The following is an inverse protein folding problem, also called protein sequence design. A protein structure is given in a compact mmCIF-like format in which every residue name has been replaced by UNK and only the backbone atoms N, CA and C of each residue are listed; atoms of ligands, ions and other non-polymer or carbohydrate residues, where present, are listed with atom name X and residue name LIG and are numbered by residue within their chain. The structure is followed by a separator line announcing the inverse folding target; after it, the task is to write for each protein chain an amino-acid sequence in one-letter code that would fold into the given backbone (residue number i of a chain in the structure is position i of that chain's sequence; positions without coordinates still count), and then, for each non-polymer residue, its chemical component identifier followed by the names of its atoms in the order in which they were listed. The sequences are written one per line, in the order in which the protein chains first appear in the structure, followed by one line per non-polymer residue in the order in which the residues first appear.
data_IF_718448368622
#
_entry.id   IF_718448368622
#
_cell.length_a   1.000
_cell.length_b   1.000
_cell.length_c   1.000
_cell.angle_alpha   90.00
_cell.angle_beta   90.00
_cell.angle_gamma   90.00
#
_symmetry.space_group_name_H-M   'P 1'
#
loop_
_entity.id
_entity.type
_entity.pdbx_description
1 polymer ?
#
# COMPACT_ATOMS: atom_id res chain seq x y z
N UNK A 1 -27.64 3.69 36.79
CA UNK A 1 -27.98 4.77 35.88
C UNK A 1 -26.82 4.95 34.83
N UNK A 2 -27.14 5.34 33.97
CA UNK A 2 -26.15 4.84 32.97
C UNK A 2 -26.10 6.79 32.73
N UNK A 3 -25.11 7.49 33.52
CA UNK A 3 -24.97 8.75 33.21
C UNK A 3 -24.26 9.31 31.53
N UNK A 4 -24.49 10.35 31.29
CA UNK A 4 -23.81 10.77 29.96
C UNK A 4 -22.63 10.83 30.03
N UNK A 5 -21.77 10.55 29.41
CA UNK A 5 -20.14 11.04 30.14
C UNK A 5 -19.85 12.13 28.43
N UNK A 6 -19.98 13.29 28.45
CA UNK A 6 -19.57 14.19 27.44
C UNK A 6 -17.89 13.95 27.11
N UNK A 7 -18.13 14.10 25.75
CA UNK A 7 -16.50 14.11 24.96
C UNK A 7 -16.33 12.20 24.59
N UNK A 8 -16.91 11.59 25.16
CA UNK A 8 -16.91 10.05 24.80
C UNK A 8 -17.62 9.42 23.73
N UNK A 9 -17.03 8.45 22.96
CA UNK A 9 -17.45 7.97 21.82
C UNK A 9 -18.56 6.91 21.95
N UNK A 10 -19.90 7.44 21.37
CA UNK A 10 -20.78 6.16 21.62
C UNK A 10 -21.52 5.85 20.20
N UNK A 11 -21.85 4.33 20.27
CA UNK A 11 -22.34 3.95 19.01
C UNK A 11 -23.72 3.57 18.91
N UNK A 12 -24.54 3.80 18.25
CA UNK A 12 -25.72 3.63 18.10
C UNK A 12 -25.53 2.20 17.45
N UNK A 13 -26.52 1.34 18.17
CA UNK A 13 -26.67 -0.18 18.10
C UNK A 13 -27.37 -0.43 16.54
N UNK A 14 -28.37 -0.03 15.84
CA UNK A 14 -28.59 -0.38 14.77
C UNK A 14 -28.05 0.01 13.87
N UNK A 15 -27.29 1.36 13.64
CA UNK A 15 -26.68 1.57 12.72
C UNK A 15 -25.00 1.86 12.65
N UNK A 16 -24.33 1.23 13.47
CA UNK A 16 -23.22 1.30 14.43
C UNK A 16 -22.53 2.78 13.95
N UNK A 17 -23.40 3.91 13.64
CA UNK A 17 -23.03 4.69 13.88
C UNK A 17 -21.94 5.42 15.02
N UNK A 18 -21.29 5.84 14.55
CA UNK A 18 -20.04 6.46 16.31
C UNK A 18 -20.55 7.91 16.62
N UNK A 19 -21.37 8.31 17.13
CA UNK A 19 -21.42 9.68 17.76
C UNK A 19 -21.17 10.60 19.24
N UNK A 20 -20.39 11.56 19.27
CA UNK A 20 -19.96 12.31 20.62
C UNK A 20 -20.70 13.42 21.14
N UNK A 21 -20.79 13.00 22.38
CA UNK A 21 -21.81 14.23 22.82
C UNK A 21 -20.92 15.01 23.48
N UNK A 22 -21.72 16.49 23.38
CA UNK A 22 -20.92 17.60 23.62
C UNK A 22 -21.69 18.13 24.98
N UNK A 23 -23.41 17.83 24.91
CA UNK A 23 -23.61 18.01 26.42
C UNK A 23 -24.94 17.92 26.49
N UNK A 24 -25.90 18.34 27.52
CA UNK A 24 -27.24 18.29 27.31
C UNK A 24 -27.86 19.80 27.52
N UNK A 25 -28.70 19.63 26.54
CA UNK A 25 -29.32 21.61 26.83
C UNK A 25 -30.81 21.29 26.63
N UNK A 26 -31.04 22.26 27.27
CA UNK A 26 -32.66 22.22 27.07
C UNK A 26 -33.40 23.02 26.09
N UNK A 27 -34.35 21.92 25.31
CA UNK A 27 -35.64 22.61 24.19
C UNK A 27 -36.69 23.70 24.48
N UNK A 28 -35.92 25.16 24.00
CA UNK A 28 -36.90 26.29 24.39
C UNK A 28 -38.41 26.16 24.23
N UNK A 29 -38.81 25.33 23.51
CA UNK A 29 -40.59 25.31 23.23
C UNK A 29 -41.35 23.93 23.70
N UNK A 30 -40.30 22.83 24.08
CA UNK A 30 -40.84 22.15 25.28
C UNK A 30 -40.50 21.61 26.51
N UNK A 31 -39.34 22.40 27.00
CA UNK A 31 -38.60 22.29 28.33
C UNK A 31 -38.11 21.38 28.43
N UNK A 32 -38.08 20.55 27.16
CA UNK A 32 -37.18 18.83 27.50
C UNK A 32 -35.57 18.94 27.39
N UNK A 33 -34.91 18.03 28.19
CA UNK A 33 -33.61 18.06 28.38
C UNK A 33 -32.96 16.94 27.01
N UNK A 34 -32.38 17.44 25.90
CA UNK A 34 -31.82 17.07 24.88
C UNK A 34 -30.59 17.13 25.04
N UNK A 35 -29.95 16.07 24.11
CA UNK A 35 -28.09 15.53 24.15
C UNK A 35 -27.99 15.92 22.60
N UNK A 36 -26.72 17.16 23.03
CA UNK A 36 -26.65 17.48 21.80
C UNK A 36 -25.01 16.73 21.52
N UNK A 37 -24.94 16.17 20.48
CA UNK A 37 -24.10 15.78 19.92
C UNK A 37 -23.06 16.14 18.42
N UNK A 38 -22.10 15.58 18.00
CA UNK A 38 -21.41 15.63 16.71
C UNK A 38 -21.27 14.02 16.31
N UNK A 39 -21.94 13.67 15.21
CA UNK A 39 -21.13 12.64 14.47
C UNK A 39 -19.99 12.86 13.54
N UNK A 40 -19.06 11.97 13.90
CA UNK A 40 -18.01 12.21 12.82
C UNK A 40 -18.24 11.64 12.04
N UNK A 41 -18.53 12.37 10.95
CA UNK A 41 -18.27 12.34 9.23
C UNK A 41 -16.65 12.28 8.37
N UNK A 42 -16.35 11.69 7.86
CA UNK A 42 -14.97 12.11 7.18
C UNK A 42 -14.49 13.32 6.51
N UNK A 43 -15.87 14.06 6.33
CA UNK A 43 -15.28 15.33 5.68
C UNK A 43 -16.46 16.72 6.18
N UNK A 44 -17.00 16.35 7.13
CA UNK A 44 -18.40 17.33 8.08
C UNK A 44 -18.70 16.85 9.43
N UNK A 45 -18.16 17.69 10.51
CA UNK A 45 -19.31 17.96 11.64
C UNK A 45 -20.77 17.99 11.86
N UNK A 46 -21.95 16.82 11.88
CA UNK A 46 -22.48 16.93 11.92
C UNK A 46 -23.48 17.15 13.32
N UNK A 47 -24.11 18.33 13.81
CA UNK A 47 -24.59 18.68 14.87
C UNK A 47 -26.00 18.22 15.25
N UNK A 48 -26.62 17.38 15.97
CA UNK A 48 -27.70 16.78 16.09
C UNK A 48 -28.13 16.92 17.81
N UNK A 49 -29.17 17.13 18.05
CA UNK A 49 -30.28 17.09 19.17
C UNK A 49 -30.97 15.95 19.00
N UNK A 50 -31.03 15.09 20.31
CA UNK A 50 -32.03 14.30 20.93
C UNK A 50 -32.43 14.07 21.86
N UNK A 51 -33.85 13.65 22.22
CA UNK A 51 -34.02 13.91 23.86
C UNK A 51 -33.31 12.55 24.85
N UNK A 52 -32.85 12.78 25.79
CA UNK A 52 -32.12 12.62 26.93
C UNK A 52 -32.53 10.59 26.95
N UNK A 53 -33.69 10.72 27.26
CA UNK A 53 -34.54 9.73 27.48
C UNK A 53 -34.33 8.87 26.60
N UNK A 54 -34.53 9.14 25.08
CA UNK A 54 -34.58 8.19 23.89
C UNK A 54 -32.49 7.71 23.18
N UNK A 55 -31.71 9.01 24.26
CA UNK A 55 -30.12 8.90 24.17
C UNK A 55 -29.63 7.71 24.98
N UNK A 56 -30.41 7.57 26.13
CA UNK A 56 -30.12 6.57 27.16
C UNK A 56 -30.85 5.55 27.24
N UNK A 57 -31.52 4.92 26.40
CA UNK A 57 -32.68 3.74 26.21
C UNK A 57 -32.01 2.95 25.57
N UNK A 58 -30.91 2.59 25.35
CA UNK A 58 -29.41 1.89 25.40
C UNK A 58 -29.70 1.76 23.98
N UNK A 59 -29.95 2.67 22.95
CA UNK A 59 -29.96 3.04 22.08
C UNK A 59 -28.41 2.82 21.52
N UNK A 60 -28.08 3.54 21.91
CA UNK A 60 -26.15 4.29 22.27
C UNK A 60 -25.40 3.45 23.34
N UNK A 61 -24.38 2.88 22.93
CA UNK A 61 -23.45 1.87 23.79
C UNK A 61 -22.26 2.83 23.62
N UNK A 62 -21.43 3.38 24.82
CA UNK A 62 -20.27 3.53 25.09
C UNK A 62 -19.44 2.76 24.55
N UNK A 63 -18.93 3.53 23.37
CA UNK A 63 -17.32 3.03 23.00
C UNK A 63 -16.34 3.22 23.68
N UNK A 64 -15.69 2.66 24.62
CA UNK A 64 -14.42 1.97 25.40
C UNK A 64 -13.22 2.74 24.27
N UNK A 65 -12.35 4.16 24.74
CA UNK A 65 -11.03 4.84 23.58
C UNK A 65 -10.64 3.53 23.57
N UNK A 66 -9.97 2.52 22.84
CA UNK A 66 -8.94 1.47 22.67
C UNK A 66 -9.35 0.26 21.91
N UNK A 67 -10.97 0.16 22.02
CA UNK A 67 -11.55 -0.61 21.57
C UNK A 67 -11.51 -0.23 19.60
N UNK A 68 -10.90 -0.82 19.19
CA UNK A 68 -10.75 -0.59 17.50
C UNK A 68 -12.31 -0.74 17.22
N UNK A 69 -12.90 0.51 15.83
CA UNK A 69 -13.73 0.64 15.95
C UNK A 69 -13.99 -0.50 14.80
N UNK A 70 -13.72 -1.75 14.87
CA UNK A 70 -13.94 -2.71 13.80
C UNK A 70 -15.19 -2.70 13.20
N UNK A 71 -15.57 -2.73 12.21
CA UNK A 71 -17.47 -2.67 11.63
C UNK A 71 -17.55 -4.06 12.01
N UNK A 72 -18.74 -4.17 12.19
CA UNK A 72 -19.58 -5.21 13.11
C UNK A 72 -18.94 -6.93 12.60
N UNK A 73 -19.46 -7.51 13.21
CA UNK A 73 -19.16 -8.97 12.97
C UNK A 73 -20.18 -9.72 11.64
N UNK A 74 -19.44 -9.65 10.65
CA UNK A 74 -20.13 -9.62 9.16
C UNK A 74 -19.14 -8.94 8.18
N UNK A 75 -17.89 -9.02 8.10
CA UNK A 75 -16.77 -8.96 6.99
C UNK A 75 -16.03 -10.12 7.57
N UNK A 76 -16.30 -11.01 6.25
CA UNK A 76 -15.62 -12.26 6.50
C UNK A 76 -14.29 -12.12 6.83
N UNK A 77 -13.65 -12.86 7.47
CA UNK A 77 -11.96 -12.75 7.53
C UNK A 77 -11.63 -12.30 6.51
N UNK A 78 -10.58 -10.95 5.98
CA UNK A 78 -9.60 -11.50 5.17
C UNK A 78 -8.57 -12.22 4.92
N UNK A 79 -9.05 -13.20 4.21
CA UNK A 79 -8.32 -14.77 3.52
C UNK A 79 -7.68 -13.99 2.39
N UNK A 80 -6.30 -13.81 3.16
CA UNK A 80 -5.48 -13.60 1.81
C UNK A 80 -5.46 -14.23 0.49
N UNK A 81 -5.65 -13.69 -0.56
CA UNK A 81 -6.25 -14.67 -1.46
C UNK A 81 -5.23 -15.11 -2.22
N UNK A 82 -3.92 -14.97 -1.62
CA UNK A 82 -2.54 -15.36 -2.26
C UNK A 82 -2.00 -15.52 -1.06
N UNK A 83 -1.21 -16.67 -1.24
CA UNK A 83 0.14 -17.27 -0.12
C UNK A 83 0.87 -16.50 -0.07
N UNK A 84 1.11 -15.53 1.03
CA UNK A 84 2.24 -14.75 1.35
C UNK A 84 4.08 -15.37 1.16
N UNK A 85 3.74 -16.48 1.39
CA UNK A 85 5.01 -17.15 1.56
C UNK A 85 5.92 -17.67 0.56
N UNK A 86 4.52 -17.81 -0.47
CA UNK A 86 4.40 -18.48 -1.71
C UNK A 86 4.96 -17.36 -2.82
N UNK A 87 4.37 -16.21 -2.30
CA UNK A 87 4.95 -14.89 -3.13
C UNK A 87 6.52 -14.48 -2.93
N UNK A 88 6.95 -14.77 -1.90
CA UNK A 88 8.20 -14.40 -1.03
C UNK A 88 8.91 -15.58 -1.74
N UNK A 89 8.83 -16.65 -1.42
CA UNK A 89 9.83 -17.78 -2.34
C UNK A 89 10.11 -17.51 -4.02
N UNK A 90 8.89 -17.11 -4.43
CA UNK A 90 9.08 -16.54 -6.13
C UNK A 90 10.25 -15.28 -6.10
N UNK A 91 9.99 -14.36 -5.34
CA UNK A 91 10.81 -13.26 -5.39
C UNK A 91 11.62 -13.41 -5.38
N UNK A 92 12.58 -14.25 -4.13
CA UNK A 92 13.56 -14.96 -4.20
C UNK A 92 14.63 -15.46 -4.71
N UNK A 93 13.86 -16.48 -6.27
CA UNK A 93 14.31 -16.95 -7.09
C UNK A 93 14.47 -16.07 -8.06
N UNK A 94 13.40 -15.24 -8.67
CA UNK A 94 13.70 -14.64 -9.53
C UNK A 94 14.63 -13.32 -9.18
N UNK A 95 14.95 -12.76 -8.35
CA UNK A 95 16.51 -12.17 -7.90
C UNK A 95 17.63 -13.00 -8.16
N UNK A 96 17.80 -14.69 -7.55
CA UNK A 96 18.64 -15.13 -8.19
C UNK A 96 18.91 -15.41 -9.79
N UNK A 97 17.29 -15.76 -10.60
CA UNK A 97 17.80 -15.39 -11.44
C UNK A 97 18.40 -14.00 -12.86
N UNK A 98 17.95 -12.93 -12.10
CA UNK A 98 18.32 -11.75 -12.51
C UNK A 98 19.42 -11.83 -12.79
N UNK A 99 20.24 -12.08 -11.23
CA UNK A 99 21.62 -11.92 -11.02
C UNK A 99 22.75 -13.21 -11.84
N UNK A 100 21.92 -14.22 -11.99
CA UNK A 100 22.67 -15.40 -13.07
C UNK A 100 22.57 -14.67 -14.60
N UNK A 101 21.64 -14.23 -14.62
CA UNK A 101 21.45 -13.23 -15.92
C UNK A 101 22.66 -12.31 -16.76
N UNK A 102 22.87 -11.58 -15.46
CA UNK A 102 23.65 -10.22 -15.23
C UNK A 102 24.82 -10.37 -15.12
N UNK A 103 25.45 -11.78 -14.99
CA UNK A 103 26.61 -12.43 -14.90
C UNK A 103 27.30 -12.94 -16.22
N UNK A 104 26.38 -13.72 -16.51
CA UNK A 104 26.24 -14.12 -17.84
C UNK A 104 26.27 -12.86 -19.03
N UNK A 105 25.46 -12.13 -19.26
CA UNK A 105 25.65 -11.01 -19.83
C UNK A 105 27.12 -9.92 -20.06
N UNK A 106 27.88 -10.06 -18.19
CA UNK A 106 29.38 -9.50 -18.54
C UNK A 106 29.97 -10.49 -19.17
N UNK A 107 29.87 -11.32 -19.01
CA UNK A 107 30.85 -12.67 -19.64
C UNK A 107 31.14 -12.21 -20.91
N UNK A 108 29.78 -12.62 -21.65
CA UNK A 108 29.68 -12.73 -23.36
C UNK A 108 29.88 -11.22 -23.75
N UNK A 109 29.48 -10.06 -23.03
CA UNK A 109 30.57 -9.01 -23.32
C UNK A 109 32.12 -8.63 -22.91
N UNK A 110 32.85 -9.45 -22.12
CA UNK A 110 34.20 -9.67 -22.28
C UNK A 110 34.71 -10.62 -23.46
N UNK A 111 33.70 -11.28 -23.76
CA UNK A 111 33.93 -12.48 -25.14
C UNK A 111 33.96 -11.22 -26.29
N UNK A 112 32.60 -10.62 -26.22
CA UNK A 112 32.87 -9.80 -27.29
C UNK A 112 34.13 -8.73 -27.08
N UNK A 113 34.67 -8.07 -26.62
CA UNK A 113 35.35 -7.30 -26.81
C UNK A 113 36.91 -7.82 -27.47
N UNK A 114 37.01 -9.20 -26.60
CA UNK A 114 37.95 -10.04 -27.21
C UNK A 114 37.77 -10.17 -28.55
N UNK A 115 36.97 -10.86 -29.23
CA UNK A 115 36.87 -10.93 -30.46
C UNK A 115 36.99 -10.09 -31.43
N UNK A 116 36.25 -8.48 -30.72
CA UNK A 116 36.52 -7.17 -31.57
C UNK A 116 37.99 -6.79 -31.49
N UNK A 117 38.74 -7.26 -30.82
CA UNK A 117 40.47 -6.76 -30.72
C UNK A 117 41.31 -7.88 -31.68
N UNK A 118 41.00 -9.07 -31.61
CA UNK A 118 41.46 -10.25 -32.37
C UNK A 118 40.99 -9.34 -33.94
N UNK A 119 39.85 -9.36 -34.51
CA UNK A 119 39.11 -9.08 -35.51
C UNK A 119 39.84 -8.30 -36.25
N UNK A 120 40.01 -6.78 -35.14
CA UNK A 120 40.93 -6.19 -35.59
C UNK A 120 42.60 -5.97 -35.91
N UNK A 121 42.79 -6.82 -35.10
CA UNK A 121 44.56 -7.54 -35.51
C UNK A 121 44.81 -8.24 -36.62
N UNK A 122 43.63 -9.26 -37.26
CA UNK A 122 43.92 -9.77 -38.34
C UNK A 122 43.17 -9.12 -39.39
N UNK A 123 42.49 -8.13 -39.49
CA UNK A 123 42.61 -7.67 -40.65
C UNK A 123 43.60 -6.51 -40.67
N UNK A 124 44.71 -5.97 -39.91
CA UNK A 124 45.55 -5.42 -39.91
C UNK A 124 46.62 -5.97 -40.59
N UNK A 125 46.87 -7.85 -40.24
CA UNK A 125 47.39 -8.49 -41.00
C UNK A 125 47.26 -8.77 -42.49
N UNK A 126 46.04 -9.23 -42.49
CA UNK A 126 45.45 -9.17 -44.13
C UNK A 126 46.09 -8.21 -45.19
N UNK A 127 45.92 -6.52 -44.56
CA UNK A 127 46.25 -5.64 -45.39
C UNK A 127 47.95 -5.54 -45.40
N UNK A 128 48.41 -5.74 -44.48
CA UNK A 128 50.12 -6.15 -44.43
C UNK A 128 50.16 -6.98 -45.23
N UNK A 129 49.67 -8.05 -45.88
CA UNK A 129 49.81 -9.38 -46.44
C UNK A 129 49.87 -8.92 -47.93
N UNK A 130 48.25 -8.59 -48.08
CA UNK A 130 48.55 -7.63 -48.91
C UNK A 130 49.23 -6.95 -50.10
N UNK A 131 49.38 -6.04 -48.87
CA UNK A 131 51.09 -4.94 -49.33
C UNK A 131 51.89 -6.05 -49.85
N UNK A 132 52.65 -6.65 -49.23
CA UNK A 132 53.48 -7.87 -49.22
C UNK A 132 53.63 -8.21 -50.77
N UNK A 133 52.32 -8.55 -50.97
CA UNK A 133 51.58 -9.42 -52.80
C UNK A 133 52.04 -8.34 -53.52
N UNK A 134 51.29 -7.58 -53.40
CA UNK A 134 51.51 -6.49 -54.49
C UNK A 134 52.81 -5.77 -54.75
N UNK A 135 53.77 -5.69 -53.64
CA UNK A 135 54.74 -5.08 -53.87
C UNK A 135 55.41 -6.36 -54.49
N UNK A 136 55.41 -7.36 -54.75
CA UNK A 136 56.56 -8.57 -55.01
C UNK A 136 56.33 -9.01 -56.16
N UNK A 137 54.99 -8.87 -56.83
CA UNK A 137 54.58 -8.83 -58.14
C UNK A 137 54.80 -8.27 -59.34
N UNK A 138 55.94 -6.89 -58.59
CA UNK A 138 56.46 -6.10 -59.71
C UNK A 138 57.59 -6.27 -59.94
N UNK A 139 57.73 -7.03 -61.47
CA UNK A 139 59.37 -7.19 -61.72
C UNK A 139 60.13 -6.38 -61.64
N UNK A 140 61.33 -6.70 -61.83
CA UNK A 140 62.32 -5.34 -61.56
C UNK A 140 62.67 -5.42 -63.18
#
# INVERSE_FOLDING_TARGET
MNELQPGKHYRHVNSGKVVMPVGIALEEDTFRKVVVYVEKVPLTDNVWTRPLDQFMDGRFELVEDGKELRPVAGFPEFKPVLDPEKILAENEELKLQVNSLRYQRSEMKDELWQLKSENKMLNRRIDDLKWKVETSEVPF
#
